data_IF_192545482520
#
_entry.id   IF_192545482520
#
_cell.length_a   1.000
_cell.length_b   1.000
_cell.length_c   1.000
_cell.angle_alpha   90.00
_cell.angle_beta   90.00
_cell.angle_gamma   90.00
#
_symmetry.space_group_name_H-M   'P 1'
#
loop_
_entity.id
_entity.type
_entity.pdbx_description
1 polymer ?
#
# COMPACT_ATOMS: atom_id res chain seq x y z
N UNK A 1 -17.37 9.34 30.31
CA UNK A 1 -15.74 9.66 29.70
C UNK A 1 -15.46 11.11 30.26
N UNK A 2 -14.01 10.77 31.12
CA UNK A 2 -13.40 11.60 31.97
C UNK A 2 -12.88 12.84 30.74
N UNK A 3 -13.19 13.81 30.52
CA UNK A 3 -12.51 14.61 29.67
C UNK A 3 -10.78 15.93 30.42
N UNK A 4 -10.11 15.37 29.70
CA UNK A 4 -8.81 15.45 30.22
C UNK A 4 -8.54 17.23 30.41
N UNK A 5 -7.70 17.68 31.41
CA UNK A 5 -7.18 18.84 31.93
C UNK A 5 -6.87 19.43 31.15
N UNK A 6 -6.88 20.53 30.52
CA UNK A 6 -5.56 21.71 29.59
C UNK A 6 -4.49 21.38 29.67
N UNK A 7 -3.95 21.09 30.96
CA UNK A 7 -2.43 20.66 31.45
C UNK A 7 -1.82 19.19 31.11
N UNK A 8 -2.90 18.27 31.37
CA UNK A 8 -2.85 17.37 31.15
C UNK A 8 -2.78 16.92 29.44
N UNK A 9 -3.26 17.90 28.17
CA UNK A 9 -2.78 18.14 27.21
C UNK A 9 -1.55 18.95 26.26
N UNK A 10 -1.26 19.61 27.12
CA UNK A 10 -0.06 20.25 27.31
C UNK A 10 1.05 18.90 27.07
N UNK A 11 0.93 18.38 27.86
CA UNK A 11 1.90 17.70 28.67
C UNK A 11 2.12 16.90 27.68
N UNK A 12 0.73 15.86 27.11
CA UNK A 12 0.38 14.71 25.87
C UNK A 12 1.23 16.05 24.73
N UNK A 13 0.78 16.54 24.55
CA UNK A 13 1.66 17.36 22.99
C UNK A 13 2.76 17.49 23.29
N UNK A 14 3.77 17.67 24.23
CA UNK A 14 4.92 17.90 24.01
C UNK A 14 5.63 16.52 24.17
N UNK A 15 5.35 15.36 24.50
CA UNK A 15 5.97 14.11 24.60
C UNK A 15 5.71 13.54 23.20
N UNK A 16 4.08 13.93 23.09
CA UNK A 16 4.01 13.21 21.75
C UNK A 16 5.07 14.12 20.21
N UNK A 17 5.62 15.24 20.82
CA UNK A 17 6.61 16.06 19.99
C UNK A 17 8.19 15.38 20.10
N UNK A 18 8.05 15.29 21.02
CA UNK A 18 9.79 14.65 21.65
C UNK A 18 10.05 13.33 20.69
N UNK A 19 8.50 12.42 20.92
CA UNK A 19 8.78 11.12 20.36
C UNK A 19 9.14 11.21 18.77
N UNK A 20 8.20 12.05 18.05
CA UNK A 20 8.48 12.33 16.86
C UNK A 20 9.73 13.10 16.14
N UNK A 21 10.47 14.07 17.16
CA UNK A 21 11.64 14.29 17.09
C UNK A 21 12.77 13.23 16.97
N UNK A 22 12.88 12.74 17.86
CA UNK A 22 13.14 10.98 18.30
C UNK A 22 13.35 10.31 17.14
N UNK A 23 12.10 9.79 16.65
CA UNK A 23 11.88 9.05 15.67
C UNK A 23 12.81 9.75 14.24
N UNK A 24 12.46 11.09 13.91
CA UNK A 24 13.13 11.89 13.01
C UNK A 24 14.44 11.56 13.35
N UNK A 25 15.46 11.37 14.24
CA UNK A 25 16.62 11.74 14.60
C UNK A 25 17.45 9.83 14.25
N UNK A 26 16.35 8.94 14.26
CA UNK A 26 16.47 7.65 14.25
C UNK A 26 16.41 7.16 12.71
N UNK A 27 15.53 8.10 12.64
CA UNK A 27 15.34 7.47 10.71
C UNK A 27 16.73 8.22 9.57
N UNK A 28 16.75 9.42 10.07
CA UNK A 28 18.38 10.13 9.33
C UNK A 28 19.16 9.57 9.61
N UNK A 29 19.28 8.77 11.34
CA UNK A 29 20.76 8.33 11.44
C UNK A 29 20.81 6.88 10.56
N UNK A 30 19.55 5.97 10.70
CA UNK A 30 19.60 4.85 9.60
C UNK A 30 19.51 5.45 8.70
N UNK A 31 19.49 6.16 7.61
CA UNK A 31 18.97 6.22 6.32
C UNK A 31 20.78 6.99 5.97
N UNK A 32 21.79 7.33 6.97
CA UNK A 32 23.04 7.97 6.75
C UNK A 32 23.86 6.12 6.54
N UNK A 33 23.81 5.61 7.63
CA UNK A 33 24.35 4.46 7.76
C UNK A 33 23.84 3.51 6.55
N UNK A 34 22.72 3.27 6.37
CA UNK A 34 22.57 2.48 4.65
C UNK A 34 22.98 3.30 3.62
N UNK A 35 23.08 4.41 3.36
CA UNK A 35 23.79 5.40 2.25
C UNK A 35 25.50 5.17 2.51
N UNK A 36 26.27 5.07 3.55
CA UNK A 36 27.72 5.28 3.68
C UNK A 36 27.58 3.41 3.43
N UNK A 37 26.60 2.50 3.28
CA UNK A 37 27.03 1.06 3.20
C UNK A 37 27.07 0.58 1.36
N UNK A 38 26.70 2.28 0.45
CA UNK A 38 26.76 2.12 -0.84
C UNK A 38 28.23 1.76 -1.30
N UNK A 39 28.54 0.82 -2.23
CA UNK A 39 29.48 1.10 -2.86
C UNK A 39 30.06 2.00 -3.71
N UNK A 40 28.34 2.71 -4.75
CA UNK A 40 28.45 3.64 -5.54
C UNK A 40 27.59 4.58 -5.06
N UNK A 41 27.47 5.87 -5.13
CA UNK A 41 26.96 7.09 -4.75
C UNK A 41 25.49 6.66 -5.65
N UNK A 42 24.80 7.05 -5.20
CA UNK A 42 22.98 7.46 -5.19
C UNK A 42 22.98 8.77 -5.67
N UNK A 43 22.21 9.22 -6.83
CA UNK A 43 21.42 10.22 -7.09
C UNK A 43 21.07 10.99 -6.55
N UNK A 44 20.45 12.17 -5.84
CA UNK A 44 19.39 12.84 -5.24
C UNK A 44 17.85 12.24 -5.18
N UNK A 45 17.85 12.19 -7.33
CA UNK A 45 16.08 11.22 -7.69
C UNK A 45 16.39 10.33 -7.21
N UNK A 46 17.31 9.38 -7.49
CA UNK A 46 17.51 7.95 -6.79
C UNK A 46 16.86 7.61 -5.77
N UNK A 47 17.42 8.46 -4.93
CA UNK A 47 17.15 8.29 -3.22
C UNK A 47 15.82 9.02 -2.98
N UNK A 48 15.20 10.13 -3.37
CA UNK A 48 13.94 10.61 -3.74
C UNK A 48 12.68 9.76 -4.03
N UNK A 49 13.35 8.74 -5.31
CA UNK A 49 12.48 7.64 -5.72
C UNK A 49 11.91 6.62 -4.78
N UNK A 50 12.95 6.01 -4.27
CA UNK A 50 13.33 5.17 -3.19
C UNK A 50 12.49 5.38 -1.53
N UNK A 51 12.49 6.48 -1.39
CA UNK A 51 11.95 7.11 -0.31
C UNK A 51 10.56 7.17 -0.85
N UNK A 52 10.28 7.59 -1.92
CA UNK A 52 8.33 7.84 -1.95
C UNK A 52 8.28 6.39 -2.35
N UNK A 53 8.72 5.48 -3.23
CA UNK A 53 8.06 4.36 -2.65
C UNK A 53 7.36 3.44 -1.39
N UNK A 54 8.80 3.61 -0.50
CA UNK A 54 8.90 2.82 1.00
C UNK A 54 7.69 4.13 1.98
N UNK A 55 7.50 5.35 1.35
CA UNK A 55 6.06 5.94 2.05
C UNK A 55 4.93 5.44 1.92
N UNK A 56 5.04 5.22 0.27
CA UNK A 56 3.99 4.66 -0.55
C UNK A 56 3.38 3.60 0.53
N UNK A 57 4.26 2.46 0.82
CA UNK A 57 4.51 1.05 1.35
C UNK A 57 3.70 1.54 3.42
N UNK A 58 4.05 2.43 3.45
CA UNK A 58 3.06 2.86 5.04
C UNK A 58 2.32 3.31 4.93
N UNK A 59 1.71 3.83 3.71
CA UNK A 59 1.07 4.79 3.68
C UNK A 59 -0.48 3.62 3.45
N UNK A 60 0.05 2.43 2.33
CA UNK A 60 -1.22 1.49 2.44
C UNK A 60 -1.26 0.41 3.75
N UNK A 61 -0.11 0.60 4.36
CA UNK A 61 -0.39 0.02 6.05
C UNK A 61 -1.39 0.46 6.93
N UNK A 62 -0.96 1.78 6.70
CA UNK A 62 -1.49 2.40 8.01
C UNK A 62 -2.69 2.93 7.60
N UNK A 63 -3.36 3.00 6.34
CA UNK A 63 -4.56 3.32 5.74
C UNK A 63 -5.37 1.96 5.81
N UNK A 64 -4.73 0.75 5.21
CA UNK A 64 -5.85 -0.36 4.70
C UNK A 64 -4.93 -1.46 5.40
N UNK A 65 -3.95 -1.70 6.07
CA UNK A 65 -3.06 -2.84 6.50
C UNK A 65 -2.71 -3.47 5.84
N UNK A 66 -1.80 -4.26 5.79
CA UNK A 66 -0.92 -5.27 4.95
C UNK A 66 -1.26 -6.75 5.44
N UNK A 67 -2.47 -7.32 4.78
CA UNK A 67 -2.98 -8.31 5.13
C UNK A 67 -2.06 -9.54 4.86
N UNK A 68 -2.01 -10.57 6.25
CA UNK A 68 -1.47 -12.15 5.96
C UNK A 68 -2.20 -13.23 4.92
N UNK A 69 -2.06 -14.11 4.78
CA UNK A 69 -2.68 -14.75 4.23
C UNK A 69 -3.87 -15.36 5.09
N UNK A 70 -3.35 -15.62 6.15
CA UNK A 70 -4.20 -16.25 7.22
C UNK A 70 -5.32 -15.53 7.42
N UNK A 71 -5.14 -14.05 7.48
CA UNK A 71 -6.11 -13.35 7.78
C UNK A 71 -7.21 -12.74 6.30
N UNK A 72 -6.50 -12.75 4.78
CA UNK A 72 -7.05 -13.12 3.90
C UNK A 72 -8.70 -13.87 4.01
N UNK A 73 -7.61 -15.19 4.42
CA UNK A 73 -8.57 -16.93 4.46
C UNK A 73 -10.01 -16.70 5.60
N UNK A 74 -9.20 -16.01 6.98
CA UNK A 74 -10.38 -15.46 7.77
C UNK A 74 -11.79 -14.76 7.21
N UNK A 75 -10.97 -13.60 6.48
CA UNK A 75 -11.94 -12.66 5.55
C UNK A 75 -12.61 -13.03 4.84
N UNK A 76 -12.42 -13.99 3.88
CA UNK A 76 -13.23 -14.58 2.83
C UNK A 76 -14.06 -15.50 3.29
N UNK A 77 -14.08 -16.03 4.55
CA UNK A 77 -14.86 -17.11 5.57
C UNK A 77 -14.29 -18.78 5.23
N UNK A 78 -13.21 -18.66 4.20
CA UNK A 78 -12.44 -19.83 4.20
C UNK A 78 -12.61 -20.95 5.10
N UNK A 79 -12.87 -21.82 4.62
CA UNK A 79 -12.79 -23.10 6.12
C UNK A 79 -11.17 -23.24 5.99
N UNK A 80 -10.45 -23.11 5.05
CA UNK A 80 -8.64 -23.30 5.15
C UNK A 80 -8.29 -22.36 6.37
N UNK A 81 -7.48 -22.85 7.26
CA UNK A 81 -7.33 -21.78 8.64
C UNK A 81 -6.15 -21.55 8.18
N UNK A 82 -5.55 -22.17 7.04
CA UNK A 82 -3.81 -22.01 6.51
C UNK A 82 -3.82 -20.99 5.68
N UNK A 83 -2.72 -20.19 5.15
CA UNK A 83 -2.40 -19.22 4.39
C UNK A 83 -2.17 -19.40 2.65
N UNK A 84 -2.75 -20.74 2.68
CA UNK A 84 -2.81 -21.81 1.34
C UNK A 84 -4.22 -21.24 0.47
N UNK A 85 -5.27 -20.98 0.95
CA UNK A 85 -6.43 -20.36 0.20
C UNK A 85 -5.53 -18.88 -0.51
N UNK A 86 -5.13 -17.97 0.30
CA UNK A 86 -4.77 -16.73 -0.51
C UNK A 86 -3.84 -17.19 -1.74
N UNK A 87 -2.94 -17.99 -0.86
CA UNK A 87 -1.32 -18.32 -2.27
C UNK A 87 -2.12 -18.35 -3.55
N UNK A 88 -3.39 -19.37 -3.48
CA UNK A 88 -3.95 -19.82 -4.61
C UNK A 88 -4.85 -18.97 -5.21
N UNK A 89 -5.34 -18.32 -4.63
CA UNK A 89 -5.99 -17.13 -5.32
C UNK A 89 -5.05 -15.73 -5.82
N UNK A 90 -3.83 -15.74 -5.04
CA UNK A 90 -3.15 -14.76 -6.13
C UNK A 90 -2.67 -15.25 -6.91
N UNK A 91 -2.23 -16.59 -7.05
CA UNK A 91 -1.70 -17.02 -7.88
C UNK A 91 -2.68 -17.45 -9.29
N UNK A 92 -4.28 -17.27 -8.71
CA UNK A 92 -4.70 -17.29 -9.68
C UNK A 92 -5.05 -16.09 -10.43
N UNK A 93 -4.55 -14.86 -10.19
CA UNK A 93 -4.65 -13.51 -10.07
C UNK A 93 -6.07 -13.22 -9.63
N UNK A 94 -6.93 -13.25 -8.84
CA UNK A 94 -8.22 -13.21 -8.28
C UNK A 94 -7.83 -12.74 -7.12
N UNK A 95 -6.61 -11.75 -6.43
CA UNK A 95 -6.40 -11.14 -5.30
C UNK A 95 -5.00 -10.53 -5.58
N UNK A 96 -4.96 -9.38 -5.27
CA UNK A 96 -3.44 -9.06 -5.45
C UNK A 96 -2.62 -8.82 -4.38
N UNK A 97 -1.53 -9.24 -4.58
CA UNK A 97 -0.25 -9.99 -3.29
C UNK A 97 0.93 -9.38 -3.74
N UNK A 98 1.86 -8.51 -2.57
CA UNK A 98 2.85 -8.03 -2.81
C UNK A 98 3.55 -9.11 -2.38
N UNK A 99 5.45 -9.45 -2.53
CA UNK A 99 6.07 -9.68 -2.29
C UNK A 99 7.23 -8.91 -0.94
N UNK A 100 7.08 -8.88 -0.01
CA UNK A 100 7.51 -8.37 1.16
C UNK A 100 7.86 -8.42 3.02
N UNK A 101 8.94 -8.07 3.09
CA UNK A 101 9.21 -8.88 4.68
C UNK A 101 9.28 -10.29 4.64
N UNK A 102 9.77 -10.44 3.44
CA UNK A 102 10.20 -12.11 3.15
C UNK A 102 8.54 -12.70 3.48
N UNK A 103 7.81 -12.36 3.26
CA UNK A 103 6.48 -12.98 2.80
C UNK A 103 5.59 -12.61 1.78
N UNK A 104 4.14 -12.95 1.11
CA UNK A 104 3.23 -12.60 0.34
C UNK A 104 2.32 -11.70 1.27
N UNK A 105 2.23 -11.17 1.40
CA UNK A 105 0.99 -9.49 2.01
C UNK A 105 0.07 -9.48 0.83
N UNK A 106 -1.18 -8.60 1.45
CA UNK A 106 -1.97 -8.61 0.71
C UNK A 106 -2.87 -7.35 1.15
N UNK A 107 -2.75 -6.14 0.82
CA UNK A 107 -3.27 -4.65 0.59
C UNK A 107 -4.82 -4.65 0.86
N UNK A 108 -5.17 -4.67 2.23
CA UNK A 108 -6.33 -4.63 2.98
C UNK A 108 -7.44 -4.03 1.94
N UNK A 109 -7.00 -2.79 1.10
CA UNK A 109 -8.22 -1.78 0.43
C UNK A 109 -8.79 -2.68 -0.37
N UNK A 110 -8.36 -3.40 -1.10
CA UNK A 110 -8.65 -5.16 -2.15
C UNK A 110 -9.89 -5.77 -2.00
N UNK A 111 -10.36 -5.56 -0.74
CA UNK A 111 -11.39 -6.43 0.06
C UNK A 111 -12.42 -5.41 0.29
N UNK A 112 -13.95 -5.69 0.77
CA UNK A 112 -15.29 -5.43 0.73
C UNK A 112 -15.43 -5.89 2.41
N UNK A 113 -16.01 -4.92 3.29
CA UNK A 113 -16.38 -5.40 4.62
C UNK A 113 -16.64 -7.05 4.73
N UNK A 114 -17.01 -7.52 3.07
CA UNK A 114 -17.61 -9.09 3.66
C UNK A 114 -16.87 -9.77 3.25
N UNK A 115 -15.64 -9.14 2.50
CA UNK A 115 -14.60 -9.87 2.65
C UNK A 115 -14.53 -10.53 0.62
N UNK A 116 -15.18 -10.05 0.27
CA UNK A 116 -15.14 -10.12 -1.51
C UNK A 116 -13.90 -9.52 -1.79
N UNK A 117 -13.81 -9.20 -2.80
CA UNK A 117 -12.55 -8.39 -3.87
C UNK A 117 -13.04 -7.62 -4.64
N UNK A 118 -13.21 -6.31 -4.51
CA UNK A 118 -13.49 -5.29 -6.13
C UNK A 118 -13.51 -5.81 -6.93
N UNK A 119 -14.28 -5.69 -7.69
CA UNK A 119 -14.75 -5.92 -8.93
C UNK A 119 -13.11 -5.28 -9.77
N UNK A 120 -13.31 -3.68 -9.45
CA UNK A 120 -12.33 -2.80 -10.04
C UNK A 120 -10.47 -3.96 -9.56
N UNK A 121 -10.28 -3.91 -8.38
CA UNK A 121 -9.38 -4.45 -8.90
C UNK A 121 -8.97 -6.08 -9.62
N UNK A 122 -10.00 -6.89 -9.66
CA UNK A 122 -9.94 -7.90 -10.50
C UNK A 122 -10.05 -7.69 -11.93
N UNK A 123 -10.62 -6.52 -12.35
CA UNK A 123 -10.28 -6.19 -13.70
C UNK A 123 -8.75 -5.16 -13.79
N UNK A 124 -8.28 -4.70 -13.14
CA UNK A 124 -7.02 -3.86 -13.07
C UNK A 124 -6.13 -5.40 -13.21
N UNK A 125 -6.36 -6.08 -12.49
CA UNK A 125 -5.10 -7.47 -12.49
C UNK A 125 -5.15 -7.71 -13.73
N UNK A 126 -6.41 -8.50 -14.18
CA UNK A 126 -6.43 -8.80 -15.82
C UNK A 126 -5.45 -7.82 -16.41
N UNK A 127 -5.85 -6.98 -16.82
CA UNK A 127 -5.05 -5.88 -17.48
C UNK A 127 -3.80 -5.45 -17.87
N UNK A 128 -2.92 -5.25 -16.14
CA UNK A 128 -2.13 -5.23 -15.36
C UNK A 128 -1.21 -6.57 -16.03
N UNK A 129 -2.16 -7.79 -15.63
CA UNK A 129 -1.02 -9.06 -16.80
C UNK A 129 -1.07 -8.73 -18.02
N UNK A 130 -1.74 -8.28 -18.68
CA UNK A 130 -1.92 -8.32 -20.22
C UNK A 130 -0.70 -7.21 -20.73
N UNK A 131 -0.47 -5.95 -20.00
CA UNK A 131 0.36 -5.12 -19.91
C UNK A 131 1.92 -4.94 -19.35
N UNK A 132 2.13 -6.63 -18.13
CA UNK A 132 2.96 -6.84 -17.80
C UNK A 132 3.38 -6.10 -16.77
N UNK A 133 2.70 -5.12 -16.14
CA UNK A 133 2.78 -4.72 -15.00
C UNK A 133 2.82 -5.32 -13.60
N UNK A 134 3.88 -4.92 -12.57
CA UNK A 134 4.09 -5.96 -11.33
C UNK A 134 2.79 -5.47 -10.33
N UNK A 135 2.41 -6.85 -10.06
CA UNK A 135 1.48 -6.35 -8.71
C UNK A 135 2.12 -5.32 -7.18
N UNK A 136 3.06 -5.10 -7.36
CA UNK A 136 3.73 -3.89 -6.53
C UNK A 136 3.20 -2.47 -7.08
N UNK A 137 3.70 -2.30 -8.46
CA UNK A 137 3.36 -1.14 -9.21
C UNK A 137 1.84 -1.22 -9.29
N UNK A 138 0.96 -2.22 -9.61
CA UNK A 138 -0.59 -2.41 -9.50
C UNK A 138 -0.92 -1.22 -7.67
N UNK A 139 -0.47 -2.12 -6.62
CA UNK A 139 -0.69 -1.78 -5.65
C UNK A 139 -0.50 -0.34 -5.62
N UNK A 140 0.71 0.09 -5.61
CA UNK A 140 1.18 1.44 -5.52
C UNK A 140 0.05 2.53 -5.92
N UNK A 141 -0.14 2.13 -7.81
CA UNK A 141 -1.00 2.64 -8.39
C UNK A 141 -2.34 3.45 -7.93
N UNK A 142 -2.95 2.28 -7.14
CA UNK A 142 -4.31 2.33 -6.39
C UNK A 142 -4.29 3.88 -5.51
N UNK A 143 -3.10 4.19 -5.01
CA UNK A 143 -2.66 5.03 -4.10
C UNK A 143 -2.23 6.43 -4.57
N UNK A 144 -2.18 6.46 -6.30
CA UNK A 144 -1.59 7.70 -6.51
C UNK A 144 -3.01 8.04 -6.98
N UNK A 145 -2.69 10.15 -6.43
CA UNK A 145 -4.06 10.71 -7.04
C UNK A 145 -3.64 10.71 -8.52
N UNK A 146 -5.11 10.59 -9.36
CA UNK A 146 -5.16 10.61 -10.68
C UNK A 146 -6.07 12.34 -11.14
N UNK A 147 -5.16 12.92 -11.88
CA UNK A 147 -6.02 14.40 -12.47
C UNK A 147 -7.37 13.66 -13.33
N UNK A 148 -7.64 12.74 -13.88
CA UNK A 148 -8.25 11.58 -14.26
C UNK A 148 -9.96 11.65 -13.75
N UNK A 149 -9.54 11.76 -12.34
CA UNK A 149 -10.54 11.31 -11.63
C UNK A 149 -10.86 12.64 -10.22
N UNK A 150 -10.34 13.79 -10.93
CA UNK A 150 -10.22 15.04 -9.84
C UNK A 150 -9.51 15.20 -9.14
N UNK A 151 -8.37 14.36 -8.87
CA UNK A 151 -7.71 14.53 -7.93
C UNK A 151 -7.76 13.57 -6.90
N UNK A 152 -8.60 12.83 -6.91
CA UNK A 152 -8.99 11.39 -5.98
C UNK A 152 -8.04 10.06 -6.48
N UNK A 153 -7.89 9.55 -5.72
CA UNK A 153 -7.23 8.63 -5.62
C UNK A 153 -7.78 7.25 -6.29
N UNK A 154 -7.59 6.24 -7.15
CA UNK A 154 -8.40 4.84 -7.51
C UNK A 154 -9.04 4.16 -6.76
N UNK A 155 -8.24 4.39 -5.19
CA UNK A 155 -8.27 3.66 -4.52
C UNK A 155 -10.01 3.92 -3.46
N UNK A 156 -10.11 5.87 -3.81
CA UNK A 156 -11.13 6.17 -2.79
C UNK A 156 -12.41 5.93 -3.76
N UNK A 157 -12.48 5.67 -5.15
CA UNK A 157 -13.20 5.71 -5.85
C UNK A 157 -13.29 3.63 -6.26
N UNK A 158 -13.14 3.11 -5.28
CA UNK A 158 -12.94 1.49 -5.91
C UNK A 158 -13.93 0.87 -6.32
N UNK A 159 -15.09 1.44 -6.08
CA UNK A 159 -16.27 0.56 -6.42
C UNK A 159 -17.23 1.17 -7.86
N UNK A 160 -15.92 2.34 -8.53
CA UNK A 160 -16.36 2.25 -9.84
C UNK A 160 -15.25 1.32 -10.79
N UNK A 161 -15.56 0.09 -10.96
CA UNK A 161 -14.90 -1.00 -11.85
C UNK A 161 -14.27 -0.25 -13.29
N UNK A 162 -15.14 0.44 -13.94
CA UNK A 162 -14.98 0.85 -15.48
C UNK A 162 -14.53 2.22 -15.75
N UNK A 163 -14.59 3.26 -14.52
CA UNK A 163 -13.94 4.48 -14.65
C UNK A 163 -12.54 4.25 -14.24
N UNK A 164 -11.94 2.97 -13.20
CA UNK A 164 -10.61 2.65 -12.65
C UNK A 164 -10.19 2.17 -13.69
N UNK A 165 -10.41 1.05 -14.71
CA UNK A 165 -9.33 0.73 -15.44
C UNK A 165 -9.68 1.50 -16.88
N UNK A 166 -10.27 2.30 -17.19
CA UNK A 166 -9.82 3.30 -17.97
C UNK A 166 -8.99 4.28 -17.60
N UNK A 167 -8.97 4.87 -16.22
CA UNK A 167 -7.55 5.52 -15.88
C UNK A 167 -6.13 4.86 -15.64
N UNK A 168 -6.82 3.23 -15.20
CA UNK A 168 -5.19 2.63 -15.31
C UNK A 168 -4.55 2.11 -16.74
N UNK A 169 -5.76 1.66 -17.53
CA UNK A 169 -5.05 2.12 -19.44
C UNK A 169 -4.53 3.04 -19.61
N UNK A 170 -5.01 4.28 -19.37
CA UNK A 170 -4.54 5.52 -19.66
C UNK A 170 -2.98 5.70 -18.94
N UNK A 171 -2.57 5.63 -17.87
CA UNK A 171 -1.48 5.14 -17.12
C UNK A 171 -0.22 4.08 -17.93
N UNK A 172 -0.86 2.90 -18.20
CA UNK A 172 -0.05 2.26 -17.89
C UNK A 172 -0.23 1.65 -19.83
N UNK A 173 -1.52 1.77 -20.19
CA UNK A 173 -1.96 0.86 -22.03
C UNK A 173 -0.99 1.81 -22.85
N UNK A 174 -0.38 3.33 -22.68
CA UNK A 174 -0.18 4.25 -23.30
C UNK A 174 1.57 3.29 -24.07
N UNK A 175 1.40 2.47 -25.09
CA UNK A 175 2.88 1.95 -25.80
C UNK A 175 3.37 2.88 -26.69
N UNK A 176 4.35 3.14 -26.58
CA UNK A 176 5.01 4.52 -27.68
C UNK A 176 5.92 2.98 -28.81
#
# INVERSE_FOLDING_TARGET
MPTLTPESRAEQLALAETEDYQRMLQSMRLLGDAMEALEQPVSSQMAAGIAATENAWLEIEAEFGLLDGRTVARLAGSKQTTGGFANDRRKARKILGIFRRNAYLYPGFQFTDSGMVYHSVLDVLREASQLEVSDEDVAQWFLLESPSLDGERPVDVIEDADQILAVFRGRFGAQW
#
